data_IF_516874255118
#
_entry.id   IF_516874255118
#
_cell.length_a   1.000
_cell.length_b   1.000
_cell.length_c   1.000
_cell.angle_alpha   90.00
_cell.angle_beta   90.00
_cell.angle_gamma   90.00
#
_symmetry.space_group_name_H-M   'P 1'
#
loop_
_entity.id
_entity.type
_entity.pdbx_description
1 polymer ?
#
# COMPACT_ATOMS: atom_id res chain seq x y z
N UNK A 1 -10.68 -20.92 -4.87
CA UNK A 1 -10.74 -21.41 -6.05
C UNK A 1 -9.77 -21.02 -6.95
N UNK A 2 -9.85 -22.01 -7.76
CA UNK A 2 -9.13 -21.52 -8.89
C UNK A 2 -8.95 -20.44 -9.44
N UNK A 3 -7.07 -19.99 -9.71
CA UNK A 3 -7.45 -18.60 -9.76
C UNK A 3 -7.68 -17.23 -8.54
N UNK A 4 -8.22 -17.42 -7.64
CA UNK A 4 -8.26 -16.74 -6.34
C UNK A 4 -8.05 -16.87 -5.28
N UNK A 5 -6.94 -16.82 -4.67
CA UNK A 5 -6.56 -17.28 -3.33
C UNK A 5 -6.42 -15.97 -1.85
N UNK A 6 -7.37 -16.04 -1.19
CA UNK A 6 -7.78 -15.34 0.17
C UNK A 6 -7.29 -16.24 1.66
N UNK A 7 -5.75 -15.21 1.84
CA UNK A 7 -5.20 -15.39 2.80
C UNK A 7 -5.59 -15.13 4.14
N UNK A 8 -6.63 -15.38 5.35
CA UNK A 8 -6.79 -14.48 6.12
C UNK A 8 -5.63 -14.55 6.83
N UNK A 9 -5.64 -12.97 8.25
CA UNK A 9 -4.69 -12.73 8.72
C UNK A 9 -5.30 -13.93 10.58
N UNK A 10 -4.28 -14.92 10.79
CA UNK A 10 -4.33 -15.46 11.83
C UNK A 10 -5.91 -16.11 12.54
N UNK A 11 -6.90 -15.49 13.43
CA UNK A 11 -8.35 -15.59 14.28
C UNK A 11 -9.29 -14.70 13.22
N UNK A 12 -8.26 -13.60 12.72
CA UNK A 12 -9.75 -12.77 12.13
C UNK A 12 -9.95 -12.83 10.42
N UNK A 13 -11.21 -13.42 10.16
CA UNK A 13 -11.86 -13.80 8.34
C UNK A 13 -11.65 -12.50 7.77
N UNK A 14 -10.44 -11.65 8.20
CA UNK A 14 -10.45 -10.72 6.66
C UNK A 14 -9.19 -11.04 6.16
N UNK A 15 -8.85 -10.24 5.28
CA UNK A 15 -7.07 -10.59 4.24
C UNK A 15 -6.61 -9.29 4.23
N UNK A 16 -5.63 -8.66 4.66
CA UNK A 16 -4.69 -7.51 4.87
C UNK A 16 -3.72 -7.72 3.89
N UNK A 17 -3.65 -6.76 2.98
CA UNK A 17 -2.52 -6.49 1.70
C UNK A 17 -1.23 -6.81 1.90
N UNK A 18 -1.01 -6.36 3.40
CA UNK A 18 0.76 -6.59 3.97
C UNK A 18 0.73 -7.76 4.60
N UNK A 19 -0.03 -8.39 5.16
CA UNK A 19 0.01 -9.51 5.81
C UNK A 19 -0.12 -10.76 4.70
N UNK A 20 -1.14 -10.70 3.96
CA UNK A 20 -1.36 -11.68 3.05
C UNK A 20 -0.13 -11.87 2.14
N UNK A 21 0.65 -10.90 2.16
CA UNK A 21 1.59 -10.79 1.26
C UNK A 21 3.10 -11.94 2.27
N UNK A 22 3.67 -10.96 3.29
CA UNK A 22 3.96 -11.50 4.11
C UNK A 22 4.46 -12.82 4.75
N UNK A 23 2.44 -13.45 4.94
CA UNK A 23 2.59 -14.85 5.24
C UNK A 23 2.93 -15.80 3.96
N UNK A 24 3.42 -15.18 2.30
CA UNK A 24 3.24 -15.66 1.49
C UNK A 24 4.44 -15.89 0.56
N UNK A 25 5.67 -14.99 1.03
CA UNK A 25 6.47 -14.85 0.88
C UNK A 25 7.61 -15.69 0.57
N UNK A 26 7.60 -16.88 1.89
CA UNK A 26 8.80 -17.85 2.32
C UNK A 26 8.14 -18.85 1.59
N UNK A 27 7.13 -19.27 0.81
CA UNK A 27 7.10 -19.93 -0.16
C UNK A 27 7.34 -19.94 -1.63
N UNK A 28 7.94 -18.51 -2.03
CA UNK A 28 8.05 -18.33 -3.28
C UNK A 28 9.50 -19.41 -3.48
N UNK A 29 10.22 -19.79 -2.76
CA UNK A 29 10.94 -21.24 -2.35
C UNK A 29 10.63 -22.08 -3.63
N UNK A 30 9.28 -22.74 -3.18
CA UNK A 30 8.40 -23.70 -3.61
C UNK A 30 7.62 -23.42 -5.30
N UNK A 31 8.22 -22.42 -5.14
CA UNK A 31 6.77 -21.77 -7.07
C UNK A 31 7.46 -22.64 -8.34
N UNK A 32 8.40 -23.40 -8.15
CA UNK A 32 8.28 -24.26 -9.32
C UNK A 32 7.73 -25.27 -9.41
N UNK A 33 6.57 -25.86 -8.02
CA UNK A 33 5.34 -26.51 -7.84
C UNK A 33 4.32 -25.54 -8.74
N UNK A 34 3.26 -26.12 -9.65
CA UNK A 34 2.57 -25.53 -9.97
C UNK A 34 1.58 -25.46 -9.26
N UNK A 35 0.83 -26.23 -8.41
CA UNK A 35 0.27 -26.01 -7.24
C UNK A 35 0.24 -24.41 -6.54
N UNK A 36 1.86 -24.44 -6.10
CA UNK A 36 1.98 -23.16 -5.22
C UNK A 36 1.92 -22.25 -6.31
N UNK A 37 2.76 -22.04 -7.47
CA UNK A 37 2.49 -20.90 -8.21
C UNK A 37 0.98 -20.88 -8.36
N UNK A 38 0.16 -21.58 -8.80
CA UNK A 38 -1.37 -20.89 -8.58
C UNK A 38 -1.82 -20.61 -7.59
N UNK A 39 -1.48 -20.73 -6.30
CA UNK A 39 -1.69 -20.14 -5.13
C UNK A 39 -1.64 -18.67 -5.29
N UNK A 40 0.29 -18.59 -5.65
CA UNK A 40 0.47 -17.44 -5.64
C UNK A 40 0.30 -16.16 -6.23
N UNK A 41 -0.45 -16.64 -7.90
CA UNK A 41 -0.91 -16.19 -9.06
C UNK A 41 -2.40 -15.98 -8.58
N UNK A 42 -3.21 -16.92 -7.80
CA UNK A 42 -4.29 -16.59 -6.97
C UNK A 42 -4.26 -15.48 -6.60
N UNK A 43 -3.03 -15.40 -4.88
CA UNK A 43 -3.14 -14.03 -4.56
C UNK A 43 -2.74 -13.00 -4.96
N UNK A 44 -2.33 -12.41 -5.82
CA UNK A 44 -2.12 -11.70 -7.02
C UNK A 44 -3.31 -11.24 -7.71
N UNK A 45 -3.99 -11.90 -8.54
CA UNK A 45 -5.38 -11.98 -8.64
C UNK A 45 -6.09 -11.11 -7.53
N UNK A 46 -6.39 -11.97 -6.48
CA UNK A 46 -7.01 -11.37 -5.13
C UNK A 46 -6.63 -9.94 -4.45
N UNK A 47 -5.33 -9.60 -4.69
CA UNK A 47 -4.68 -8.13 -3.92
C UNK A 47 -5.24 -7.49 -5.21
N UNK A 48 -5.06 -7.47 -6.48
CA UNK A 48 -5.45 -6.62 -7.69
C UNK A 48 -7.10 -6.12 -7.55
N UNK A 49 -7.65 -7.25 -7.42
CA UNK A 49 -9.34 -7.03 -7.29
C UNK A 49 -9.34 -6.22 -5.87
N UNK A 50 -8.76 -6.69 -4.68
CA UNK A 50 -8.78 -5.68 -3.79
C UNK A 50 -8.46 -3.76 -3.65
N UNK A 51 -7.59 -4.29 -4.63
CA UNK A 51 -7.12 -2.21 -4.76
C UNK A 51 -8.22 -2.03 -5.46
N UNK A 52 -8.71 -2.59 -6.77
CA UNK A 52 -9.32 -2.07 -7.57
C UNK A 52 -11.24 -1.73 -6.63
N UNK A 53 -11.38 -2.17 -5.77
CA UNK A 53 -12.75 -2.09 -5.01
C UNK A 53 -12.07 -0.48 -3.90
N UNK A 54 -11.14 -0.53 -3.04
CA UNK A 54 -10.99 0.77 -2.24
C UNK A 54 -9.54 0.65 -1.86
N UNK A 55 -8.86 1.31 -2.42
CA UNK A 55 -7.47 1.46 -2.51
C UNK A 55 -7.00 2.21 -1.54
N UNK A 56 -7.64 2.93 -0.47
CA UNK A 56 -8.14 3.28 0.74
C UNK A 56 -7.27 2.41 2.08
N UNK A 57 -8.62 1.00 1.72
CA UNK A 57 -8.18 0.13 2.84
C UNK A 57 -6.81 -1.25 2.76
N UNK A 58 -6.98 -0.86 3.74
CA UNK A 58 -6.00 -1.90 4.39
C UNK A 58 -6.15 -3.71 4.23
N UNK A 59 -7.32 -3.87 5.02
CA UNK A 59 -8.39 -5.26 5.21
C UNK A 59 -9.57 -5.31 4.41
N UNK A 60 -10.05 -6.64 3.93
CA UNK A 60 -11.29 -6.83 2.95
C UNK A 60 -11.81 -8.08 3.39
N UNK A 61 -12.77 -8.03 3.32
CA UNK A 61 -13.58 -9.31 3.27
C UNK A 61 -13.45 -10.20 1.98
N UNK A 62 -13.83 -11.20 2.54
CA UNK A 62 -13.60 -12.51 1.26
C UNK A 62 -14.85 -12.10 0.30
N UNK A 63 -15.61 -11.96 0.76
CA UNK A 63 -16.92 -11.60 0.12
C UNK A 63 -18.26 -10.37 0.84
N UNK A 64 -19.12 -9.63 0.31
CA UNK A 64 -19.42 -8.60 0.77
C UNK A 64 -20.25 -8.82 2.18
N UNK A 65 -20.06 -8.29 3.29
CA UNK A 65 -20.54 -8.35 4.57
C UNK A 65 -21.03 -6.83 4.93
N UNK A 66 -22.21 -6.79 5.46
CA UNK A 66 -22.46 -5.81 6.46
C UNK A 66 -22.40 -5.97 7.73
N UNK A 67 -21.70 -6.62 8.09
CA UNK A 67 -21.06 -6.55 9.66
C UNK A 67 -19.59 -5.95 9.96
N UNK A 68 -19.62 -4.73 10.26
CA UNK A 68 -18.54 -3.76 10.63
C UNK A 68 -18.29 -3.87 12.20
N UNK A 69 -17.31 -4.71 12.47
CA UNK A 69 -16.29 -4.72 13.82
C UNK A 69 -16.29 -3.02 14.62
N UNK A 70 -16.10 -1.84 14.12
CA UNK A 70 -16.10 -0.65 14.30
C UNK A 70 -16.79 0.32 13.64
N UNK A 71 -17.04 1.56 13.72
CA UNK A 71 -18.14 2.48 13.66
C UNK A 71 -17.08 3.34 12.82
N UNK A 72 -16.18 3.32 11.91
CA UNK A 72 -15.71 3.91 10.68
C UNK A 72 -16.43 4.98 10.79
N UNK A 73 -15.51 6.21 10.08
CA UNK A 73 -16.01 7.06 8.99
C UNK A 73 -15.12 7.49 8.36
N UNK A 74 -15.70 8.01 6.74
CA UNK A 74 -17.12 7.02 6.57
C UNK A 74 -17.04 5.47 6.44
N UNK A 75 -18.73 5.17 6.24
CA UNK A 75 -18.38 4.02 6.37
C UNK A 75 -18.07 3.35 5.38
N UNK A 76 -17.16 2.34 5.27
CA UNK A 76 -16.82 1.32 4.31
C UNK A 76 -17.58 0.80 3.33
N UNK A 77 -17.13 0.42 2.47
CA UNK A 77 -18.37 -0.62 1.38
C UNK A 77 -18.30 -2.43 2.11
N UNK A 78 -19.34 -3.21 1.48
CA UNK A 78 -19.17 -3.98 2.27
C UNK A 78 -18.02 -5.29 1.82
N UNK A 79 -17.28 -4.62 1.04
CA UNK A 79 -16.19 -5.85 0.82
C UNK A 79 -15.28 -5.20 1.28
N UNK A 80 -15.23 -4.24 2.16
CA UNK A 80 -14.03 -3.78 3.36
C UNK A 80 -14.29 -3.83 4.68
N UNK A 81 -13.18 -4.19 4.97
CA UNK A 81 -13.18 -4.83 6.89
C UNK A 81 -12.49 -3.99 7.61
N UNK A 82 -11.58 -2.77 7.14
CA UNK A 82 -11.10 -2.26 7.61
C UNK A 82 -10.35 -0.92 6.85
N UNK A 83 -10.47 0.04 6.84
CA UNK A 83 -10.18 1.38 5.79
C UNK A 83 -8.78 2.31 5.88
N UNK A 84 -7.97 1.77 6.89
CA UNK A 84 -6.89 2.80 7.37
C UNK A 84 -5.47 2.52 6.22
N UNK A 85 -5.59 3.68 5.59
CA UNK A 85 -5.10 4.00 4.60
C UNK A 85 -3.20 4.00 5.11
N UNK A 86 -2.60 3.15 4.58
CA UNK A 86 -1.32 2.74 4.78
C UNK A 86 -0.29 2.91 3.34
N UNK A 87 1.16 3.25 2.83
CA UNK A 87 1.25 2.99 1.76
C UNK A 87 1.79 2.14 1.53
N UNK A 88 2.47 0.87 2.58
CA UNK A 88 2.54 -0.25 2.51
C UNK A 88 1.93 -1.07 1.62
N UNK A 89 0.60 -1.05 2.63
CA UNK A 89 -0.54 -2.11 2.46
C UNK A 89 -0.62 -1.92 0.49
N UNK A 90 -0.25 -0.82 -0.34
CA UNK A 90 -0.27 -0.84 -1.95
C UNK A 90 0.82 -1.23 -2.13
N UNK A 91 2.42 -1.03 -1.52
CA UNK A 91 3.58 -1.62 -2.06
C UNK A 91 3.47 -3.22 -1.94
N UNK A 92 2.92 -3.94 -1.00
CA UNK A 92 3.22 -5.31 -0.77
C UNK A 92 2.52 -5.92 -1.49
N UNK A 93 1.61 -5.50 -2.31
CA UNK A 93 0.95 -6.54 -3.56
C UNK A 93 1.88 -6.42 -4.95
N UNK A 94 2.67 -5.46 -5.08
CA UNK A 94 3.94 -5.05 -6.03
C UNK A 94 5.00 -6.13 -5.73
N UNK A 95 5.49 -5.67 -4.49
CA UNK A 95 6.56 -6.40 -3.98
C UNK A 95 6.32 -7.94 -4.34
N UNK A 96 5.52 -8.40 -3.99
CA UNK A 96 5.33 -10.30 -4.16
C UNK A 96 4.98 -10.51 -5.86
N UNK A 97 4.52 -9.27 -6.59
CA UNK A 97 4.26 -10.13 -7.96
C UNK A 97 5.82 -9.82 -8.34
N UNK A 98 6.75 -8.80 -7.91
CA UNK A 98 8.29 -8.60 -8.69
C UNK A 98 8.94 -9.74 -7.98
N UNK A 99 9.23 -10.18 -6.52
CA UNK A 99 9.39 -11.14 -6.12
C UNK A 99 9.62 -12.53 -6.75
N UNK A 100 7.83 -13.09 -7.02
CA UNK A 100 7.31 -13.76 -7.88
C UNK A 100 8.16 -13.85 -9.67
N UNK A 101 7.97 -13.03 -9.85
CA UNK A 101 8.68 -12.91 -11.11
C UNK A 101 10.04 -13.19 -11.69
N UNK A 102 10.97 -12.44 -10.43
CA UNK A 102 12.11 -12.26 -10.35
C UNK A 102 12.51 -13.89 -10.14
N UNK A 103 11.76 -14.65 -9.27
CA UNK A 103 11.54 -15.97 -9.34
C UNK A 103 12.03 -17.12 -10.01
N UNK A 104 10.51 -16.42 -11.06
CA UNK A 104 9.92 -17.96 -11.71
C UNK A 104 10.00 -17.60 -13.46
N UNK A 105 9.91 -16.32 -13.43
CA UNK A 105 9.75 -15.56 -14.85
C UNK A 105 8.78 -15.50 -15.48
N UNK A 106 7.56 -16.14 -14.70
CA UNK A 106 6.36 -16.11 -14.90
C UNK A 106 5.51 -14.87 -14.99
N UNK A 107 4.36 -14.84 -15.75
CA UNK A 107 3.85 -13.54 -16.37
C UNK A 107 2.54 -13.51 -16.11
N UNK A 108 1.78 -14.95 -16.28
CA UNK A 108 0.55 -15.34 -16.05
C UNK A 108 -0.35 -14.32 -15.05
N UNK A 109 0.25 -13.76 -13.90
CA UNK A 109 -0.60 -12.63 -13.20
C UNK A 109 -0.60 -11.23 -14.23
N UNK A 110 0.08 -10.66 -15.07
CA UNK A 110 0.12 -9.49 -15.51
C UNK A 110 -1.51 -9.48 -16.39
N UNK A 111 -2.38 -9.58 -15.51
CA UNK A 111 -3.62 -9.77 -16.11
C UNK A 111 -3.98 -7.88 -16.25
N UNK A 112 -5.42 -8.06 -17.10
CA UNK A 112 -6.07 -6.29 -17.37
C UNK A 112 -6.63 -5.88 -15.76
N UNK A 113 -6.49 -6.53 -14.88
CA UNK A 113 -7.17 -6.13 -13.37
C UNK A 113 -5.74 -5.58 -12.60
N UNK A 114 -4.87 -7.05 -13.04
CA UNK A 114 -3.48 -6.37 -12.52
C UNK A 114 -2.93 -4.88 -12.93
N UNK A 115 -2.94 -4.97 -13.97
CA UNK A 115 -2.55 -3.56 -15.05
C UNK A 115 -3.20 -2.10 -13.94
N UNK A 116 -4.83 -2.46 -14.30
CA UNK A 116 -6.08 -1.29 -13.51
C UNK A 116 -5.40 -1.24 -12.06
N UNK A 117 -5.28 -2.20 -11.46
CA UNK A 117 -4.52 -2.25 -9.95
C UNK A 117 -3.48 -1.11 -9.98
N UNK A 118 -1.93 -1.62 -10.82
CA UNK A 118 -0.60 -0.75 -10.77
C UNK A 118 -1.23 0.70 -10.65
N UNK A 119 -1.82 0.79 -12.09
CA UNK A 119 -2.70 2.46 -12.40
C UNK A 119 -3.26 2.76 -11.37
N UNK A 120 -3.81 2.12 -10.55
CA UNK A 120 -4.59 2.83 -9.37
C UNK A 120 -3.66 3.44 -8.17
N UNK A 121 -2.78 2.66 -8.11
CA UNK A 121 -1.64 2.76 -6.87
C UNK A 121 -0.71 3.81 -7.33
N UNK A 122 -0.47 4.03 -8.36
CA UNK A 122 0.31 5.33 -8.73
C UNK A 122 -0.71 6.42 -8.76
N UNK A 123 -1.87 6.39 -9.43
CA UNK A 123 -2.90 7.49 -8.94
C UNK A 123 -3.10 7.68 -7.52
N UNK A 124 -3.26 7.05 -6.80
CA UNK A 124 -2.88 7.10 -4.95
C UNK A 124 -2.27 8.08 -4.40
N UNK A 125 -0.94 7.07 -4.72
CA UNK A 125 0.55 8.20 -4.59
C UNK A 125 0.40 9.49 -5.02
N UNK A 126 0.45 9.40 -5.98
CA UNK A 126 0.50 10.97 -6.59
C UNK A 126 -0.38 11.99 -5.97
N UNK A 127 -1.83 11.37 -5.31
CA UNK A 127 -3.20 12.02 -4.97
C UNK A 127 -2.83 12.38 -3.61
N UNK A 128 -2.25 11.74 -3.04
CA UNK A 128 -1.48 11.93 -1.86
C UNK A 128 -0.20 12.85 -1.44
N UNK A 129 0.49 12.62 -2.83
CA UNK A 129 1.56 13.79 -2.09
C UNK A 129 1.10 15.53 -2.37
N UNK A 130 0.11 15.41 -2.50
CA UNK A 130 -1.17 16.70 -1.90
C UNK A 130 -2.26 16.36 -1.22
N UNK A 131 -2.02 16.00 0.12
CA UNK A 131 -3.18 15.44 1.22
C UNK A 131 -3.82 16.06 1.13
N UNK A 132 -4.26 17.75 1.49
CA UNK A 132 -4.63 18.71 1.51
C UNK A 132 -6.21 18.40 0.43
N UNK A 133 -5.72 17.75 -1.04
CA UNK A 133 -6.99 17.93 -1.78
C UNK A 133 -7.18 16.28 -2.42
N UNK A 134 -6.99 15.39 -0.98
CA UNK A 134 -7.38 14.01 -1.06
C UNK A 134 -9.02 14.08 -0.58
N UNK A 135 -9.49 12.57 -1.44
CA UNK A 135 -10.71 12.57 -0.61
C UNK A 135 -10.73 11.60 0.19
N UNK A 136 -9.08 11.17 1.04
CA UNK A 136 -9.70 10.12 1.77
C UNK A 136 -10.04 10.84 3.55
N UNK A 137 -10.43 10.59 4.07
CA UNK A 137 -10.76 10.79 5.69
C UNK A 137 -11.28 9.79 6.02
N UNK A 138 -10.34 9.53 7.69
CA UNK A 138 -10.78 8.06 8.43
C UNK A 138 -11.04 8.69 9.84
N UNK A 139 -12.21 8.52 10.28
CA UNK A 139 -12.61 8.29 12.14
C UNK A 139 -13.09 7.67 12.26
N UNK A 140 -12.72 7.05 13.74
CA UNK A 140 -13.28 6.09 14.41
C UNK A 140 -13.57 6.46 16.03
N UNK A 141 -14.90 5.98 16.53
CA UNK A 141 -15.06 6.77 17.88
C UNK A 141 -14.70 5.64 18.98
N UNK A 142 -14.87 6.22 20.10
CA UNK A 142 -14.67 4.75 21.29
C UNK A 142 -13.10 4.16 20.77
N UNK A 143 -11.93 4.71 20.87
CA UNK A 143 -10.96 3.95 20.46
C UNK A 143 -9.66 4.79 21.10
N UNK A 144 -8.85 3.89 21.40
CA UNK A 144 -7.34 5.06 21.32
C UNK A 144 -7.07 5.88 20.22
N UNK A 145 -6.68 7.15 20.39
CA UNK A 145 -6.26 8.15 19.24
C UNK A 145 -5.43 7.59 18.68
N UNK A 146 -4.56 6.74 18.87
CA UNK A 146 -3.68 6.22 17.98
C UNK A 146 -4.39 5.41 16.64
N UNK A 147 -5.82 5.11 16.94
CA UNK A 147 -6.62 4.09 16.20
C UNK A 147 -7.71 5.21 15.33
N UNK A 148 -7.24 6.42 15.38
CA UNK A 148 -8.32 7.26 14.65
C UNK A 148 -7.04 8.81 14.19
N UNK A 149 -7.68 9.66 13.37
CA UNK A 149 -7.10 10.70 12.53
C UNK A 149 -8.03 11.60 12.71
N UNK A 150 -6.73 12.53 13.63
CA UNK A 150 -7.46 13.99 14.06
C UNK A 150 -7.91 14.93 12.47
N UNK A 151 -7.98 16.12 12.95
CA UNK A 151 -8.33 17.16 11.78
C UNK A 151 -9.65 16.77 11.07
N UNK A 152 -11.20 16.09 11.43
CA UNK A 152 -12.37 15.61 10.89
C UNK A 152 -11.97 14.17 10.31
N UNK A 153 -10.32 14.01 10.44
CA UNK A 153 -9.99 12.62 9.68
C UNK A 153 -9.30 12.68 8.88
N UNK A 154 -8.62 14.01 8.30
CA UNK A 154 -7.53 14.51 7.38
C UNK A 154 -6.21 13.67 8.56
N UNK A 155 -6.16 13.78 9.56
CA UNK A 155 -4.45 13.97 9.57
C UNK A 155 -4.09 14.84 10.32
N UNK A 156 -2.49 14.73 10.51
CA UNK A 156 -2.01 15.95 11.12
C UNK A 156 -1.63 16.82 9.47
N UNK A 157 -1.36 18.22 9.78
CA UNK A 157 -1.45 18.88 9.02
C UNK A 157 0.34 18.69 8.37
N UNK A 158 0.23 18.91 6.83
CA UNK A 158 1.72 18.32 6.01
C UNK A 158 2.28 19.33 4.98
N UNK A 159 3.69 20.10 5.09
CA UNK A 159 3.84 20.40 3.69
C UNK A 159 4.40 19.58 2.06
N UNK A 160 4.27 20.34 1.35
CA UNK A 160 4.02 19.69 0.12
C UNK A 160 6.08 18.82 -0.03
N UNK A 161 6.62 17.46 -0.38
CA UNK A 161 7.53 17.45 0.00
C UNK A 161 8.18 16.75 -1.57
N UNK A 162 7.07 16.19 -2.30
CA UNK A 162 7.36 15.48 -3.16
C UNK A 162 7.04 13.50 -2.43
N UNK A 163 6.91 13.76 -1.43
CA UNK A 163 6.66 12.44 -0.89
C UNK A 163 5.23 11.95 -0.78
N UNK A 164 4.85 10.55 -0.98
CA UNK A 164 2.99 10.18 -0.48
C UNK A 164 2.70 10.41 0.81
N UNK A 165 1.78 10.74 1.04
CA UNK A 165 1.16 10.96 3.02
C UNK A 165 0.73 9.34 3.31
N UNK A 166 0.19 9.29 4.27
CA UNK A 166 0.38 7.74 4.79
C UNK A 166 -0.46 8.31 6.32
N UNK A 167 -2.34 7.73 6.45
CA UNK A 167 -2.96 8.24 7.19
C UNK A 167 -2.36 7.41 8.98
N UNK A 168 -1.29 5.78 8.11
CA UNK A 168 -1.28 4.99 9.38
C UNK A 168 -0.06 3.98 9.24
N UNK A 169 0.54 3.65 9.93
CA UNK A 169 1.62 3.02 9.87
C UNK A 169 1.57 1.72 9.68
N UNK A 170 2.51 0.64 9.34
CA UNK A 170 2.27 -0.74 9.34
C UNK A 170 2.15 -1.58 10.29
N UNK A 171 1.79 -0.87 11.86
CA UNK A 171 1.53 -1.14 13.09
C UNK A 171 -0.10 -1.18 13.44
N UNK A 172 -0.69 -0.62 12.19
CA UNK A 172 -1.98 -0.30 12.30
C UNK A 172 -2.01 1.05 13.37
N UNK A 173 -1.09 1.89 13.97
CA UNK A 173 -1.15 3.18 14.32
C UNK A 173 -1.04 4.25 13.45
N UNK A 174 -2.04 5.69 13.87
CA UNK A 174 -2.32 6.66 13.02
C UNK A 174 -0.29 7.65 13.04
N UNK A 175 -0.26 7.68 11.29
CA UNK A 175 0.87 8.67 11.68
C UNK A 175 0.92 9.89 12.03
N UNK A 176 2.08 10.47 12.93
CA UNK A 176 2.19 12.02 13.72
C UNK A 176 2.09 12.78 12.75
N UNK A 177 2.92 12.49 11.86
CA UNK A 177 3.23 13.79 11.07
C UNK A 177 2.93 13.46 9.74
N UNK A 178 2.69 12.08 8.77
CA UNK A 178 2.10 12.44 7.65
C UNK A 178 2.80 11.74 6.82
N UNK A 179 4.10 11.97 6.80
CA UNK A 179 4.96 11.34 5.87
C UNK A 179 5.68 10.05 6.68
N UNK A 180 5.51 8.81 6.54
CA UNK A 180 6.06 7.85 6.86
C UNK A 180 7.30 7.55 6.06
N UNK A 181 8.76 8.29 6.57
CA UNK A 181 10.26 8.08 5.33
C UNK A 181 10.24 6.41 4.98
N UNK A 182 10.01 5.06 6.08
CA UNK A 182 10.04 3.96 5.78
C UNK A 182 9.59 3.28 4.90
N UNK A 183 8.10 3.45 4.85
CA UNK A 183 7.18 3.28 3.62
C UNK A 183 7.56 4.50 2.12
N UNK A 184 7.57 5.28 2.29
CA UNK A 184 8.09 6.37 1.18
C UNK A 184 9.37 5.77 0.35
N UNK A 185 10.25 5.15 1.20
CA UNK A 185 11.03 4.09 0.56
C UNK A 185 10.64 3.02 -0.22
N UNK A 186 9.57 2.33 0.41
CA UNK A 186 9.48 1.16 -0.18
C UNK A 186 8.65 1.74 -1.40
N UNK A 187 7.62 2.77 -1.14
CA UNK A 187 7.03 2.74 -2.54
C UNK A 187 7.44 3.56 -3.54
N UNK A 188 8.60 4.19 -2.91
CA UNK A 188 10.12 4.38 -4.47
C UNK A 188 10.47 3.60 -5.12
N UNK A 189 10.93 2.27 -4.50
CA UNK A 189 11.14 1.01 -5.03
C UNK A 189 9.81 0.38 -5.76
N UNK A 190 8.93 -0.05 -5.26
CA UNK A 190 7.51 -0.46 -5.81
C UNK A 190 7.26 -0.25 -6.93
N UNK A 191 7.89 1.51 -7.44
CA UNK A 191 7.13 2.30 -8.07
C UNK A 191 8.21 2.29 -9.68
N UNK A 192 9.24 1.44 -9.04
CA UNK A 192 10.01 1.38 -10.12
C UNK A 192 9.41 -0.22 -10.50
N UNK A 193 9.37 -0.84 -9.60
CA UNK A 193 9.04 -2.53 -10.39
C UNK A 193 7.76 -2.20 -10.73
N UNK A 194 6.84 -1.37 -10.77
CA UNK A 194 5.40 -0.89 -11.53
C UNK A 194 5.97 -0.73 -12.63
N UNK A 195 6.93 0.29 -13.36
CA UNK A 195 7.12 0.73 -13.65
C UNK A 195 7.32 -0.06 -15.43
N UNK A 196 8.63 -1.59 -14.77
CA UNK A 196 8.63 -2.51 -15.45
C UNK A 196 7.41 -3.38 -16.13
N UNK A 197 6.66 -3.43 -15.14
CA UNK A 197 5.35 -3.98 -15.58
C UNK A 197 4.47 -3.18 -16.33
N UNK A 198 4.77 -2.25 -16.37
CA UNK A 198 3.49 -1.59 -16.98
C UNK A 198 4.33 -1.45 -18.21
N UNK A 199 5.84 -1.40 -18.30
CA UNK A 199 6.09 -1.72 -20.42
C UNK A 199 5.81 -2.90 -20.84
N UNK A 200 5.98 -3.87 -19.72
CA UNK A 200 5.49 -5.35 -19.94
C UNK A 200 3.88 -5.57 -20.41
N UNK A 201 2.98 -4.55 -20.15
CA UNK A 201 1.65 -4.43 -20.33
C UNK A 201 1.41 -3.34 -21.73
N UNK A 202 2.52 -2.90 -21.98
CA UNK A 202 2.60 -2.07 -22.77
C UNK A 202 2.24 -0.81 -22.43
N UNK A 203 2.36 -0.44 -21.61
CA UNK A 203 1.54 0.90 -20.85
C UNK A 203 3.18 1.78 -20.55
N UNK A 204 3.50 2.35 -21.48
CA UNK A 204 4.67 3.32 -21.57
C UNK A 204 4.16 4.70 -20.69
N UNK A 205 3.26 4.86 -20.83
CA UNK A 205 2.75 6.18 -20.39
C UNK A 205 2.71 5.55 -18.72
N UNK A 206 2.28 5.11 -18.45
CA UNK A 206 2.10 4.36 -16.74
C UNK A 206 3.28 4.27 -16.11
N UNK A 207 4.58 3.53 -16.91
CA UNK A 207 5.62 3.47 -17.13
C UNK A 207 6.30 4.85 -16.55
N UNK A 208 6.59 5.50 -17.24
CA UNK A 208 7.43 7.03 -16.88
C UNK A 208 6.61 7.63 -15.63
N UNK A 209 4.90 7.59 -15.56
CA UNK A 209 4.67 8.19 -14.66
C UNK A 209 4.79 7.73 -13.49
N UNK A 210 5.19 6.48 -13.07
CA UNK A 210 6.07 5.40 -11.72
C UNK A 210 7.13 6.19 -11.94
N UNK A 211 8.06 6.25 -12.64
CA UNK A 211 9.72 6.29 -12.97
C UNK A 211 9.54 7.89 -12.29
N UNK A 212 8.65 8.85 -12.67
CA UNK A 212 8.51 10.38 -12.50
C UNK A 212 8.11 10.45 -10.86
N UNK A 213 7.04 9.33 -10.83
CA UNK A 213 6.89 9.65 -8.94
C UNK A 213 7.50 8.92 -7.91
N UNK A 214 8.40 7.89 -8.46
CA UNK A 214 9.73 7.79 -7.88
C UNK A 214 10.42 8.26 -7.61
N UNK A 215 11.15 8.83 -8.43
CA UNK A 215 12.18 10.12 -8.44
C UNK A 215 11.82 11.21 -7.00
N UNK A 216 10.34 11.36 -7.40
CA UNK A 216 9.85 12.81 -6.95
C UNK A 216 9.96 12.24 -5.16
N UNK A 217 9.49 11.26 -5.21
CA UNK A 217 9.44 10.62 -3.91
C UNK A 217 10.91 10.38 -3.21
N UNK A 218 11.84 10.30 -3.77
CA UNK A 218 13.71 9.96 -3.55
C UNK A 218 13.90 11.74 -3.24
N UNK A 219 13.71 12.49 -4.23
CA UNK A 219 14.11 13.68 -3.65
C UNK A 219 13.53 14.37 -2.20
N UNK A 220 12.30 14.27 -2.43
CA UNK A 220 11.94 14.31 -1.05
C UNK A 220 12.26 13.70 0.44
N UNK A 221 12.40 12.60 0.34
CA UNK A 221 12.96 11.89 0.99
C UNK A 221 14.31 12.47 1.69
N UNK A 222 15.20 12.46 0.43
CA UNK A 222 16.78 13.28 0.67
C UNK A 222 16.50 14.81 1.42
N UNK A 223 15.33 15.24 1.18
CA UNK A 223 15.18 16.47 1.48
C UNK A 223 14.71 17.17 2.74
N UNK A 224 14.04 15.98 2.94
CA UNK A 224 12.67 16.45 4.43
C UNK A 224 12.99 15.04 5.28
N UNK A 225 13.54 13.72 5.20
CA UNK A 225 13.62 12.29 5.54
C UNK A 225 15.01 12.59 6.32
N UNK A 226 15.46 13.77 7.23
CA UNK A 226 16.68 13.43 7.23
C UNK A 226 16.35 13.94 8.74
N UNK A 227 17.57 14.01 10.16
CA UNK A 227 17.26 14.23 11.40
C UNK A 227 17.98 14.11 11.84
N UNK A 228 19.39 15.29 12.20
CA UNK A 228 20.60 15.50 13.15
C UNK A 228 20.11 14.72 14.42
N UNK A 229 20.09 13.42 14.30
CA UNK A 229 20.45 12.48 16.02
C UNK A 229 21.27 13.26 16.77
N UNK A 230 21.36 13.76 18.03
CA UNK A 230 22.23 13.99 19.18
C UNK A 230 23.45 12.97 19.61
N UNK A 231 23.47 11.61 19.18
CA UNK A 231 24.32 10.51 19.05
C UNK A 231 24.81 10.11 18.10
N UNK A 232 24.13 9.83 17.02
CA UNK A 232 24.76 9.38 15.84
C UNK A 232 24.65 10.60 13.83
N UNK A 233 24.37 11.64 14.68
CA UNK A 233 24.87 12.49 13.28
C UNK A 233 23.36 12.03 12.80
N UNK A 234 23.45 12.60 11.33
CA UNK A 234 22.64 12.17 10.25
C UNK A 234 21.92 11.03 10.07
N UNK A 235 20.96 11.12 10.35
CA UNK A 235 20.11 9.82 10.62
C UNK A 235 18.68 10.02 9.78
N UNK A 236 18.17 8.93 8.92
CA UNK A 236 16.69 8.94 8.57
C UNK A 236 15.69 9.36 9.32
N UNK A 237 14.71 10.02 9.68
CA UNK A 237 13.49 10.14 10.11
C UNK A 237 12.79 8.84 10.43
N UNK A 238 11.92 8.65 11.37
CA UNK A 238 10.94 8.26 11.25
C UNK A 238 9.63 8.31 10.25
N UNK A 239 9.31 9.62 10.98
CA UNK A 239 8.18 10.18 10.06
C UNK A 239 8.83 11.69 10.32
N UNK A 240 8.15 12.59 9.03
CA UNK A 240 8.08 14.19 9.10
C UNK A 240 6.96 14.49 8.60
N UNK A 241 6.47 15.81 8.94
CA UNK A 241 5.66 16.70 8.27
C UNK A 241 6.25 17.48 7.06
N UNK A 242 7.15 17.54 6.98
CA UNK A 242 7.98 18.35 6.10
C UNK A 242 7.80 19.90 5.65
N UNK A 243 7.65 20.59 7.53
CA UNK A 243 8.12 22.12 7.86
C UNK A 243 8.80 21.88 8.65
N UNK A 244 9.99 21.45 8.54
CA UNK A 244 11.15 21.21 9.39
C UNK A 244 11.03 21.47 11.20
#
# INVERSE_FOLDING_TARGET
TKGDTFVITGDIHAMWLRDSTAQVMHYLRFADDEAVAELIEGLLARQAKNILIDPYANAYNREPSDYKPFDDRPRASDWVWERKYEIDSLCNPIHLAWAYFEKTGREGFLTEDFHRALKTVVDVFETEQNHADSPYRFQRSSCPPSDTLENDGMGAPVARTGMTWSGFRPSDDACRYGYLVPSNLFAMQELRHAAVFARRLGDEALARHAETLSAQIEEGVKQYGHVNHPKFGDILAYETDGMG
#
